data_IF_603593076129
#
_entry.id   IF_603593076129
#
_cell.length_a   1.000
_cell.length_b   1.000
_cell.length_c   1.000
_cell.angle_alpha   90.00
_cell.angle_beta   90.00
_cell.angle_gamma   90.00
#
_symmetry.space_group_name_H-M   'P 1'
#
loop_
_entity.id
_entity.type
_entity.pdbx_description
1 polymer ?
#
# COMPACT_ATOMS: atom_id res chain seq x y z
N UNK A 1 1.60 -8.60 -13.58
CA UNK A 1 0.26 -8.45 -13.33
C UNK A 1 0.63 -8.17 -11.27
N UNK A 2 0.44 -7.46 -10.63
CA UNK A 2 0.70 -7.41 -9.37
C UNK A 2 -0.38 -8.01 -7.98
N UNK A 3 -0.61 -9.30 -7.65
CA UNK A 3 -1.51 -10.21 -7.27
C UNK A 3 -1.80 -9.24 -5.54
N UNK A 4 -3.11 -9.00 -5.11
CA UNK A 4 -3.60 -8.08 -4.11
C UNK A 4 -2.97 -8.54 -2.68
N UNK A 5 -2.57 -8.34 -1.64
CA UNK A 5 -1.80 -8.88 -0.72
C UNK A 5 -2.50 -10.13 -0.06
N UNK A 6 -3.84 -9.46 0.53
CA UNK A 6 -5.32 -10.20 0.94
C UNK A 6 -5.27 -11.72 0.19
N UNK A 7 -4.92 -11.66 -0.93
CA UNK A 7 -4.97 -13.01 -1.60
C UNK A 7 -3.80 -13.91 -1.70
N UNK A 8 -2.48 -13.30 -1.32
CA UNK A 8 -1.14 -14.03 -1.04
C UNK A 8 -1.19 -14.52 0.78
N UNK A 9 -2.01 -14.14 1.24
CA UNK A 9 -2.30 -14.32 2.91
C UNK A 9 -3.05 -15.40 3.58
N UNK A 10 -2.67 -16.85 4.23
CA UNK A 10 -3.59 -17.93 4.16
C UNK A 10 -3.99 -17.34 5.59
N UNK A 11 -5.44 -17.24 6.12
CA UNK A 11 -5.84 -16.36 7.40
C UNK A 11 -5.73 -17.60 8.23
N UNK A 12 -4.89 -18.98 8.21
CA UNK A 12 -5.44 -20.51 9.42
C UNK A 12 -3.76 -20.58 9.08
N UNK A 13 -2.71 -19.96 8.63
CA UNK A 13 -1.40 -20.60 8.72
C UNK A 13 -0.88 -19.00 9.48
N UNK A 14 -0.22 -19.39 10.90
CA UNK A 14 0.54 -18.15 11.67
C UNK A 14 1.79 -18.29 10.82
N UNK A 15 2.11 -16.98 10.67
CA UNK A 15 3.73 -16.92 9.85
C UNK A 15 3.93 -15.02 9.73
N UNK A 16 4.50 -15.27 9.68
CA UNK A 16 5.65 -13.83 9.35
C UNK A 16 6.04 -13.28 8.09
N UNK A 17 5.12 -12.34 8.07
CA UNK A 17 4.73 -12.14 6.24
C UNK A 17 6.27 -10.61 6.44
N UNK A 18 7.03 -10.38 5.33
CA UNK A 18 7.69 -9.56 5.29
C UNK A 18 7.16 -8.16 4.33
N UNK A 19 7.01 -7.08 5.20
CA UNK A 19 5.78 -5.67 4.54
C UNK A 19 6.94 -5.58 3.78
N UNK A 20 6.39 -5.21 2.55
CA UNK A 20 6.94 -4.33 1.82
C UNK A 20 6.14 -3.38 0.89
N UNK A 21 6.05 -2.39 1.26
CA UNK A 21 5.27 -1.34 0.53
C UNK A 21 5.72 -0.90 -1.14
N UNK A 22 5.32 -1.87 -1.72
CA UNK A 22 6.17 -1.72 -3.46
C UNK A 22 4.80 -0.74 -4.08
N UNK A 23 4.94 0.66 -4.17
CA UNK A 23 4.39 1.68 -4.49
C UNK A 23 4.43 0.82 -6.53
N UNK A 24 3.52 0.35 -6.52
CA UNK A 24 2.93 -0.39 -7.80
C UNK A 24 2.28 1.00 -8.89
N UNK A 25 3.45 1.35 -9.57
CA UNK A 25 3.27 2.80 -10.43
C UNK A 25 3.18 3.67 -9.27
N UNK A 26 3.41 4.83 -10.17
CA UNK A 26 3.34 6.04 -10.13
C UNK A 26 1.86 7.04 -9.01
N UNK A 27 2.14 5.81 -8.10
CA UNK A 27 0.63 6.24 -6.80
C UNK A 27 1.21 6.50 -5.84
N UNK A 28 1.63 8.07 -5.28
CA UNK A 28 2.13 8.52 -3.92
C UNK A 28 0.95 7.68 -2.62
N UNK A 29 1.78 7.19 -1.92
CA UNK A 29 0.76 6.17 -0.94
C UNK A 29 0.48 7.24 -0.09
N UNK A 30 1.49 8.65 0.33
CA UNK A 30 1.32 9.90 1.18
C UNK A 30 1.48 10.76 0.37
N UNK A 31 0.60 12.84 0.80
CA UNK A 31 1.95 13.50 -0.25
C UNK A 31 0.88 14.00 -1.16
N UNK A 32 1.18 15.33 -1.79
CA UNK A 32 0.99 16.10 -3.11
C UNK A 32 1.73 15.39 -4.11
N UNK A 33 0.90 14.57 -4.97
CA UNK A 33 1.68 14.41 -6.62
C UNK A 33 2.36 15.56 -6.98
N UNK A 34 3.37 15.97 -7.60
CA UNK A 34 4.13 17.22 -8.16
C UNK A 34 3.29 17.24 -9.76
N UNK A 35 2.93 15.70 -10.38
CA UNK A 35 2.73 16.13 -11.77
C UNK A 35 1.04 16.26 -11.87
N UNK A 36 0.28 15.48 -10.98
CA UNK A 36 -1.25 16.02 -11.22
C UNK A 36 -1.66 17.25 -9.90
N UNK A 37 -0.84 17.20 -8.69
CA UNK A 37 -1.32 18.40 -7.76
C UNK A 37 -2.11 17.58 -6.85
N UNK A 38 -2.49 16.79 -6.92
CA UNK A 38 -3.58 15.85 -5.95
C UNK A 38 -3.09 15.08 -4.62
N UNK A 39 -3.49 15.95 -3.58
CA UNK A 39 -3.09 15.36 -2.07
C UNK A 39 -3.71 14.09 -2.22
N UNK A 40 -2.73 13.21 -1.71
CA UNK A 40 -2.89 11.42 -1.07
C UNK A 40 -2.64 11.46 0.10
N UNK A 41 -2.71 12.83 0.89
CA UNK A 41 -2.10 12.73 2.38
C UNK A 41 -3.92 12.23 3.22
N UNK A 42 -5.24 11.86 2.70
CA UNK A 42 -6.06 11.16 3.61
C UNK A 42 -5.77 10.03 3.22
N UNK A 43 -4.63 8.93 2.79
CA UNK A 43 -4.62 7.72 2.84
C UNK A 43 -3.79 7.87 4.15
N UNK A 44 -2.96 8.33 4.60
CA UNK A 44 -1.93 8.50 6.18
C UNK A 44 -2.60 7.53 7.02
N UNK A 45 -3.83 7.83 7.28
CA UNK A 45 -4.34 6.59 8.25
C UNK A 45 -4.68 5.59 8.03
N UNK A 46 -4.55 4.70 6.60
CA UNK A 46 -4.41 3.62 6.71
C UNK A 46 -2.72 2.88 6.60
N UNK A 47 -1.96 3.52 6.52
CA UNK A 47 -0.62 3.46 6.71
C UNK A 47 0.01 2.90 8.16
N UNK A 48 -0.73 3.17 9.14
CA UNK A 48 0.06 3.08 10.75
C UNK A 48 -1.20 2.23 11.46
N UNK A 49 -1.48 1.77 10.43
CA UNK A 49 -2.40 0.20 10.86
C UNK A 49 -1.90 -1.01 10.42
#
# INVERSE_FOLDING_TARGET
MTTARSLLIDPESPGFYHYISRCVGRTWLCGVDSFDGKSNEHRRDWAEQ
#
